data_IF_282129751767
#
_entry.id   IF_282129751767
#
_cell.length_a   1.000
_cell.length_b   1.000
_cell.length_c   1.000
_cell.angle_alpha   90.00
_cell.angle_beta   90.00
_cell.angle_gamma   90.00
#
_symmetry.space_group_name_H-M   'P 1'
#
loop_
_entity.id
_entity.type
_entity.pdbx_description
1 polymer ?
#
# COMPACT_ATOMS: atom_id res chain seq x y z
N UNK A 1 -30.13 -17.19 -42.72
CA UNK A 1 -28.98 -17.27 -44.11
C UNK A 1 -29.79 -17.08 -45.05
N UNK A 2 -29.47 -16.34 -45.87
CA UNK A 2 -29.82 -15.98 -47.98
C UNK A 2 -29.18 -17.22 -48.13
N UNK A 3 -29.91 -17.74 -48.82
CA UNK A 3 -29.42 -19.36 -50.01
C UNK A 3 -28.67 -19.05 -51.21
N UNK A 4 -27.45 -19.23 -51.31
CA UNK A 4 -26.47 -18.28 -52.34
C UNK A 4 -26.40 -19.60 -53.66
N UNK A 5 -27.16 -18.86 -54.50
CA UNK A 5 -27.86 -19.79 -55.76
C UNK A 5 -27.05 -19.27 -56.84
N UNK A 6 -25.72 -18.42 -56.69
CA UNK A 6 -25.15 -17.62 -58.54
C UNK A 6 -23.79 -17.22 -57.97
N UNK A 7 -22.87 -17.43 -58.46
CA UNK A 7 -22.09 -16.92 -58.51
C UNK A 7 -21.33 -15.70 -58.36
N UNK A 8 -22.35 -14.34 -58.68
CA UNK A 8 -22.19 -13.10 -58.24
C UNK A 8 -22.77 -12.91 -56.70
N UNK A 9 -23.84 -13.75 -56.22
CA UNK A 9 -23.98 -13.66 -54.55
C UNK A 9 -23.20 -14.29 -53.90
N UNK A 10 -22.45 -15.02 -54.22
CA UNK A 10 -20.93 -15.63 -53.43
C UNK A 10 -19.85 -14.84 -53.32
N UNK A 11 -19.77 -13.89 -54.44
CA UNK A 11 -18.41 -13.04 -54.52
C UNK A 11 -19.13 -11.97 -53.37
N UNK A 12 -20.15 -11.08 -53.42
CA UNK A 12 -20.94 -10.48 -52.44
C UNK A 12 -20.67 -10.91 -51.02
N UNK A 13 -21.18 -12.02 -51.29
CA UNK A 13 -21.34 -12.78 -49.48
C UNK A 13 -19.58 -12.70 -48.94
N UNK A 14 -19.04 -13.42 -50.10
CA UNK A 14 -17.37 -13.32 -49.43
C UNK A 14 -16.72 -11.70 -48.97
N UNK A 15 -16.64 -10.86 -50.36
CA UNK A 15 -16.77 -9.31 -49.91
C UNK A 15 -17.98 -8.86 -48.52
N UNK A 16 -18.59 -9.43 -47.51
CA UNK A 16 -19.44 -8.74 -46.96
C UNK A 16 -18.88 -9.70 -45.62
N UNK A 17 -18.43 -10.41 -45.76
CA UNK A 17 -17.75 -11.98 -44.85
C UNK A 17 -16.54 -11.10 -44.18
N UNK A 18 -15.62 -10.41 -45.17
CA UNK A 18 -14.17 -10.57 -45.58
C UNK A 18 -14.20 -8.88 -44.38
N UNK A 19 -15.03 -7.82 -44.78
CA UNK A 19 -15.39 -6.51 -44.17
C UNK A 19 -15.63 -6.78 -42.66
N UNK A 20 -16.65 -7.77 -42.46
CA UNK A 20 -17.25 -7.70 -41.37
C UNK A 20 -15.88 -8.75 -40.30
N UNK A 21 -14.92 -9.89 -41.01
CA UNK A 21 -14.00 -9.82 -40.25
C UNK A 21 -13.32 -9.36 -39.98
N UNK A 22 -12.95 -8.14 -40.49
CA UNK A 22 -11.75 -7.14 -40.61
C UNK A 22 -12.31 -5.95 -39.29
N UNK A 23 -13.73 -6.07 -39.25
CA UNK A 23 -14.11 -5.03 -38.16
C UNK A 23 -13.91 -5.59 -36.98
N UNK A 24 -14.56 -7.28 -36.57
CA UNK A 24 -14.29 -8.02 -35.89
C UNK A 24 -12.52 -8.01 -34.86
N UNK A 25 -12.27 -8.38 -36.32
CA UNK A 25 -10.52 -7.95 -35.84
C UNK A 25 -10.00 -6.81 -35.03
N UNK A 26 -10.30 -5.69 -35.38
CA UNK A 26 -10.28 -4.29 -34.99
C UNK A 26 -10.81 -4.25 -33.86
N UNK A 27 -12.12 -4.64 -33.59
CA UNK A 27 -12.49 -4.49 -32.17
C UNK A 27 -12.02 -5.66 -31.31
N UNK A 28 -11.96 -6.72 -31.43
CA UNK A 28 -11.05 -7.33 -30.41
C UNK A 28 -9.51 -6.92 -30.29
N UNK A 29 -9.01 -6.08 -30.87
CA UNK A 29 -7.19 -5.39 -30.74
C UNK A 29 -7.81 -4.27 -29.76
N UNK A 30 -8.80 -3.66 -30.09
CA UNK A 30 -9.11 -2.45 -29.17
C UNK A 30 -9.40 -3.17 -27.86
N UNK A 31 -10.51 -3.92 -27.38
CA UNK A 31 -10.71 -4.91 -26.53
C UNK A 31 -10.10 -5.63 -26.25
N UNK A 32 -8.54 -6.41 -25.91
CA UNK A 32 -7.62 -6.33 -25.68
C UNK A 32 -6.64 -5.22 -25.36
N UNK A 33 -6.70 -4.08 -25.90
CA UNK A 33 -5.12 -3.10 -25.55
C UNK A 33 -6.27 -2.74 -24.56
N UNK A 34 -7.67 -2.07 -24.49
CA UNK A 34 -8.25 -1.51 -22.91
C UNK A 34 -8.22 -2.56 -21.82
N UNK A 35 -8.20 -3.57 -22.30
CA UNK A 35 -7.97 -5.13 -21.06
C UNK A 35 -6.62 -4.82 -20.64
N UNK A 36 -5.90 -5.01 -21.39
CA UNK A 36 -4.34 -4.88 -20.74
C UNK A 36 -3.90 -3.81 -20.14
N UNK A 37 -4.73 -2.47 -21.00
CA UNK A 37 -4.25 -0.82 -19.68
C UNK A 37 -4.78 -1.39 -18.85
N UNK A 38 -6.02 -1.72 -18.44
CA UNK A 38 -7.34 -1.61 -16.99
C UNK A 38 -6.53 -2.68 -16.64
N UNK A 39 -5.71 -3.50 -16.65
CA UNK A 39 -4.82 -4.34 -15.66
C UNK A 39 -3.64 -3.79 -15.65
N UNK A 40 -3.41 -2.73 -16.47
CA UNK A 40 -1.64 -2.26 -15.38
C UNK A 40 -1.99 -1.64 -13.95
N UNK A 41 -1.07 -1.85 -12.98
CA UNK A 41 -1.21 -1.52 -11.85
C UNK A 41 -1.79 -0.18 -11.40
N UNK A 42 -0.97 0.66 -11.99
CA UNK A 42 -1.93 2.12 -11.98
C UNK A 42 -2.79 2.38 -12.20
N UNK A 43 -3.51 1.96 -13.33
CA UNK A 43 -4.97 1.98 -13.56
C UNK A 43 -5.65 1.61 -12.68
N UNK A 44 -5.69 0.09 -12.21
CA UNK A 44 -6.29 -0.44 -11.25
C UNK A 44 -6.27 0.45 -10.15
N UNK A 45 -4.93 0.84 -9.29
CA UNK A 45 -5.19 1.65 -8.31
C UNK A 45 -6.04 3.20 -8.47
N UNK A 46 -5.86 3.80 -9.84
CA UNK A 46 -6.89 4.47 -10.18
C UNK A 46 -8.27 4.85 -10.38
N UNK A 47 -8.44 3.27 -10.62
CA UNK A 47 -10.22 2.87 -10.68
C UNK A 47 -10.36 2.67 -9.30
N UNK A 48 -9.66 2.21 -8.72
CA UNK A 48 -10.33 1.45 -7.13
C UNK A 48 -10.21 2.92 -6.14
N UNK A 49 -9.65 3.99 -6.62
CA UNK A 49 -9.49 5.14 -5.68
C UNK A 49 -10.57 6.23 -6.15
N UNK A 50 -11.15 6.15 -7.57
CA UNK A 50 -12.22 6.54 -8.35
C UNK A 50 -13.79 6.25 -7.16
N UNK A 51 -13.47 4.90 -7.55
CA UNK A 51 -14.68 4.26 -7.04
C UNK A 51 -14.73 4.39 -5.07
N UNK A 52 -13.90 4.27 -4.56
CA UNK A 52 -13.87 4.74 -3.51
C UNK A 52 -14.24 6.03 -3.17
N UNK A 53 -13.71 6.97 -4.15
CA UNK A 53 -14.18 8.46 -3.92
C UNK A 53 -15.55 8.67 -3.71
N UNK A 54 -16.85 7.80 -4.68
CA UNK A 54 -17.95 7.82 -4.81
C UNK A 54 -18.56 7.73 -3.66
N UNK A 55 -18.19 7.27 -2.07
CA UNK A 55 -18.73 6.21 -0.80
C UNK A 55 -17.93 7.08 0.56
N UNK A 56 -18.40 8.12 0.90
CA UNK A 56 -17.76 8.44 2.01
C UNK A 56 -16.92 7.91 3.07
N UNK A 57 -17.80 6.89 3.00
CA UNK A 57 -17.45 5.54 4.29
C UNK A 57 -15.95 5.04 3.86
N UNK A 58 -15.68 4.66 2.88
CA UNK A 58 -14.40 4.56 2.35
C UNK A 58 -13.27 5.44 2.24
N UNK A 59 -13.53 6.75 2.26
CA UNK A 59 -12.52 7.48 2.20
C UNK A 59 -11.91 7.80 3.16
N UNK A 60 -12.65 7.69 4.53
CA UNK A 60 -12.07 7.40 6.45
C UNK A 60 -11.11 6.29 6.54
N UNK A 61 -11.59 5.57 6.08
CA UNK A 61 -10.57 4.06 6.01
C UNK A 61 -9.60 4.14 5.35
N UNK A 62 -9.23 4.48 4.47
CA UNK A 62 -8.14 4.72 3.82
C UNK A 62 -7.22 5.78 4.29
N UNK A 63 -7.82 6.64 4.78
CA UNK A 63 -7.01 7.89 5.50
C UNK A 63 -6.40 7.68 6.74
N UNK A 64 -7.30 6.46 7.39
CA UNK A 64 -7.17 6.10 8.70
C UNK A 64 -5.37 5.00 8.63
N UNK A 65 -5.65 3.97 7.45
CA UNK A 65 -4.55 3.28 7.07
C UNK A 65 -3.61 3.77 6.81
N UNK A 66 -3.45 5.10 5.80
CA UNK A 66 -2.25 5.99 5.65
C UNK A 66 -1.45 6.71 6.68
N UNK A 67 -2.91 7.02 7.35
CA UNK A 67 -1.99 7.45 8.96
C UNK A 67 -1.15 6.57 9.28
N UNK A 68 -1.92 5.01 9.31
CA UNK A 68 -1.28 4.39 9.98
C UNK A 68 0.10 3.67 9.34
N UNK A 69 0.10 3.46 8.22
CA UNK A 69 1.46 3.36 7.86
C UNK A 69 2.25 4.30 7.48
N UNK A 70 1.74 5.71 7.33
CA UNK A 70 2.44 7.12 7.07
C UNK A 70 3.47 7.25 8.80
N UNK A 71 2.73 6.85 9.94
CA UNK A 71 3.30 7.18 11.65
C UNK A 71 4.27 5.80 11.25
N UNK A 72 3.92 4.72 11.19
CA UNK A 72 4.54 3.41 11.26
C UNK A 72 5.92 3.58 10.61
N UNK A 73 5.86 4.41 9.39
CA UNK A 73 7.15 4.49 8.35
C UNK A 73 7.98 5.62 9.19
N UNK A 74 7.39 6.73 9.25
CA UNK A 74 7.72 7.68 9.99
C UNK A 74 8.82 7.14 11.72
N UNK A 75 7.76 6.37 12.44
CA UNK A 75 8.28 5.75 13.54
C UNK A 75 9.27 4.72 13.58
N UNK A 76 9.37 4.09 12.30
CA UNK A 76 10.35 2.96 11.83
C UNK A 76 11.57 4.21 12.11
N UNK A 77 11.70 4.90 10.61
CA UNK A 77 12.69 6.16 10.48
C UNK A 77 13.30 6.61 11.67
N UNK A 78 12.50 7.04 13.00
CA UNK A 78 12.44 7.87 13.81
C UNK A 78 13.32 6.92 14.57
N UNK A 79 12.94 5.86 14.67
CA UNK A 79 13.06 5.32 16.43
C UNK A 79 14.18 4.16 15.70
N UNK A 80 14.25 3.35 14.74
CA UNK A 80 15.28 2.60 14.19
C UNK A 80 17.05 3.28 13.50
N UNK A 81 16.09 4.55 13.40
CA UNK A 81 17.22 5.37 12.89
C UNK A 81 17.81 4.71 11.47
N UNK A 82 18.53 5.99 10.83
CA UNK A 82 18.90 5.81 9.45
C UNK A 82 20.75 5.14 9.69
N UNK A 83 20.57 4.31 10.61
CA UNK A 83 21.87 3.47 10.99
C UNK A 83 22.25 2.34 9.97
N UNK A 84 22.93 2.60 8.76
CA UNK A 84 23.36 1.85 7.63
C UNK A 84 24.06 0.93 8.20
N UNK A 85 24.11 0.07 9.24
CA UNK A 85 24.42 -1.01 9.93
C UNK A 85 24.34 -1.64 10.71
N UNK A 86 23.84 -3.09 10.35
CA UNK A 86 22.79 -3.65 10.90
C UNK A 86 23.20 -4.66 12.19
N UNK A 87 24.83 -4.20 12.50
CA UNK A 87 24.99 -4.63 13.54
C UNK A 87 24.95 -3.81 14.70
N UNK A 88 24.61 -2.72 14.80
CA UNK A 88 23.87 -1.37 15.88
C UNK A 88 22.92 -2.29 16.08
N UNK A 89 22.11 -2.49 15.23
CA UNK A 89 20.73 -2.85 15.87
C UNK A 89 20.43 -4.07 16.59
N UNK A 90 20.99 -4.75 15.97
CA UNK A 90 21.69 -6.22 16.70
C UNK A 90 22.33 -5.97 18.14
N UNK A 91 23.44 -5.10 18.28
CA UNK A 91 23.94 -4.38 19.57
C UNK A 91 22.71 -4.22 20.61
N UNK A 92 21.80 -3.31 20.04
CA UNK A 92 20.95 -2.71 20.64
C UNK A 92 19.80 -3.10 21.03
N UNK A 93 19.49 -4.75 20.16
CA UNK A 93 18.52 -5.48 20.98
C UNK A 93 18.81 -6.31 21.53
N UNK A 94 20.09 -6.90 21.75
CA UNK A 94 20.96 -7.52 22.69
C UNK A 94 20.53 -6.58 24.09
N UNK A 95 21.48 -5.29 24.29
CA UNK A 95 21.19 -4.46 24.88
C UNK A 95 19.87 -3.97 25.97
N UNK A 96 19.44 -3.64 25.42
CA UNK A 96 17.70 -3.74 25.10
C UNK A 96 17.11 -4.94 26.27
N UNK A 97 17.12 -5.84 25.63
CA UNK A 97 17.08 -7.42 26.31
C UNK A 97 17.43 -7.29 27.68
N UNK A 98 19.15 -7.07 27.60
CA UNK A 98 19.73 -7.44 28.96
C UNK A 98 19.23 -6.70 29.95
N UNK A 99 18.85 -5.08 29.43
CA UNK A 99 18.13 -4.27 30.31
C UNK A 99 17.01 -4.36 30.86
N UNK A 100 15.92 -5.28 29.76
CA UNK A 100 14.46 -5.55 30.45
C UNK A 100 14.84 -6.25 31.26
N UNK A 101 15.21 -7.59 30.95
CA UNK A 101 15.38 -8.70 32.13
C UNK A 101 15.82 -8.51 33.28
N UNK A 102 16.72 -7.78 33.30
CA UNK A 102 17.50 -7.13 34.83
C UNK A 102 16.35 -6.23 35.31
N UNK A 103 15.81 -5.43 34.39
CA UNK A 103 14.73 -4.51 35.26
C UNK A 103 13.04 -5.33 35.39
N UNK A 104 13.17 -6.42 34.92
CA UNK A 104 11.79 -7.21 35.24
C UNK A 104 12.09 -7.65 36.49
N UNK A 105 13.48 -8.61 37.01
CA UNK A 105 13.76 -8.90 38.56
C UNK A 105 14.24 -7.96 39.04
N UNK A 106 14.48 -6.57 39.09
CA UNK A 106 14.53 -5.98 40.17
C UNK A 106 13.76 -4.72 39.78
N UNK A 107 12.19 -4.72 39.47
CA UNK A 107 10.83 -3.77 39.42
C UNK A 107 11.16 -2.62 40.47
N UNK A 108 11.53 -3.35 41.73
CA UNK A 108 11.47 -1.94 43.24
C UNK A 108 11.99 -1.03 43.41
N UNK A 109 13.65 -1.35 42.39
CA UNK A 109 14.98 -0.54 42.49
C UNK A 109 14.68 0.32 41.56
N UNK A 110 13.88 0.04 40.76
CA UNK A 110 13.75 1.17 39.21
C UNK A 110 12.31 2.38 39.70
N UNK A 111 11.81 1.95 40.59
CA UNK A 111 10.99 2.14 41.17
C UNK A 111 11.46 3.47 42.06
N UNK A 112 12.21 3.21 42.68
CA UNK A 112 12.94 4.56 43.18
C UNK A 112 14.16 5.06 42.71
N UNK A 113 14.45 4.41 41.73
CA UNK A 113 15.13 5.48 40.69
C UNK A 113 14.80 6.23 39.89
N UNK A 114 13.22 5.60 39.25
CA UNK A 114 12.78 6.61 38.82
C UNK A 114 11.73 7.69 39.52
N UNK A 115 11.53 7.36 40.36
CA UNK A 115 10.70 8.61 41.58
C UNK A 115 12.19 9.89 42.08
N UNK A 116 13.37 9.28 42.46
CA UNK A 116 14.13 10.09 42.36
C UNK A 116 14.63 10.95 41.32
N UNK A 117 14.82 10.28 40.25
CA UNK A 117 15.14 11.08 38.72
C UNK A 117 13.66 11.98 38.70
N UNK A 118 12.56 11.21 39.05
CA UNK A 118 11.48 12.51 38.62
C UNK A 118 11.32 13.53 40.06
N UNK A 119 11.72 13.61 41.20
CA UNK A 119 11.30 14.28 41.70
C UNK A 119 12.85 15.54 41.33
N UNK A 120 14.02 14.81 41.16
CA UNK A 120 15.17 15.94 40.63
C UNK A 120 14.80 17.01 39.38
N UNK A 121 14.02 16.20 38.87
CA UNK A 121 13.64 17.02 37.44
C UNK A 121 12.45 18.25 37.91
N UNK A 122 11.42 17.78 38.69
CA UNK A 122 10.53 18.36 39.08
C UNK A 122 10.74 19.38 40.29
N UNK A 123 11.67 19.31 41.20
CA UNK A 123 12.03 20.56 42.21
C UNK A 123 13.13 21.48 41.63
N UNK A 124 13.65 20.74 40.07
CA UNK A 124 14.53 21.89 39.34
C UNK A 124 13.44 23.05 38.87
N UNK A 125 12.11 23.00 38.92
CA UNK A 125 11.07 23.75 38.21
C UNK A 125 10.25 24.55 39.53
N UNK A 126 10.77 24.59 40.55
CA UNK A 126 10.10 25.52 41.75
C UNK A 126 11.27 26.45 41.97
N UNK A 127 12.50 26.00 41.65
CA UNK A 127 13.38 27.13 41.72
C UNK A 127 13.88 28.59 40.98
N UNK A 128 13.42 28.69 40.13
CA UNK A 128 12.97 29.69 39.05
C UNK A 128 12.10 30.82 38.90
#
# INVERSE_FOLDING_TARGET
>A
MQAIHTSTELKDAIKLLEVEHDLKGKLFREQMYLTYDSLKPVNIIKNTLKDISSSPIFIDNIIDNAIGLGTGFLTKKLIVGTSTNPFRNILGSIIQFGVTNIVAQHTQTIKSLGKYIFQIINKKEEEE
#
